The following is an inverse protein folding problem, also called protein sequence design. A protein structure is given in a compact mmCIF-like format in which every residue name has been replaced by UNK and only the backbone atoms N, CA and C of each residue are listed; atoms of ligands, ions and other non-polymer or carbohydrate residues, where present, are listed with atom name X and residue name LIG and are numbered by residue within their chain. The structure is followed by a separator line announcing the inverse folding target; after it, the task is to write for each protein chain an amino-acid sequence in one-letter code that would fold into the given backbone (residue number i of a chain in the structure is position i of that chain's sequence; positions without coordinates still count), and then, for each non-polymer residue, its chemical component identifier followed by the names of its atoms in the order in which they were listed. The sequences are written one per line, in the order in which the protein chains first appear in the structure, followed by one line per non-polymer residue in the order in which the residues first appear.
data_IF_294534660511
#
_entry.id   IF_294534660511
#
_cell.length_a   1.000
_cell.length_b   1.000
_cell.length_c   1.000
_cell.angle_alpha   90.00
_cell.angle_beta   90.00
_cell.angle_gamma   90.00
#
_symmetry.space_group_name_H-M   'P 1'
#
loop_
_entity.id
_entity.type
_entity.pdbx_description
1 polymer ?
#
# COMPACT_ATOMS: atom_id res chain seq x y z
N UNK A 1 11.77 -12.62 0.72
CA UNK A 1 11.46 -11.04 0.19
C UNK A 1 10.85 -9.79 1.65
N UNK A 2 11.60 -8.77 1.10
CA UNK A 2 11.81 -7.76 2.32
C UNK A 2 12.03 -6.58 1.95
N UNK A 3 11.39 -5.66 2.88
CA UNK A 3 11.57 -4.39 2.94
C UNK A 3 13.05 -3.77 3.51
N UNK A 4 13.93 -4.71 3.86
CA UNK A 4 15.47 -4.44 4.04
C UNK A 4 15.38 -3.40 5.51
N UNK A 5 14.15 -3.30 6.46
CA UNK A 5 14.53 -2.98 7.45
C UNK A 5 15.43 -3.31 8.20
N UNK A 6 16.47 -2.98 9.33
CA UNK A 6 17.34 -2.98 9.94
C UNK A 6 17.24 -4.54 10.65
N UNK A 7 16.08 -4.96 11.21
CA UNK A 7 16.06 -6.41 11.71
C UNK A 7 15.65 -7.28 10.74
N UNK A 8 14.92 -7.33 9.63
CA UNK A 8 15.01 -7.88 8.69
C UNK A 8 15.83 -8.27 7.57
N UNK A 9 16.74 -7.41 7.64
CA UNK A 9 18.21 -7.34 6.80
C UNK A 9 18.85 -8.30 7.48
N UNK A 10 19.07 -8.65 9.02
CA UNK A 10 19.48 -9.35 9.32
C UNK A 10 19.90 -11.01 9.53
N UNK A 11 18.31 -10.71 9.67
CA UNK A 11 17.90 -12.22 9.84
C UNK A 11 17.65 -12.99 8.20
N UNK A 12 17.65 -11.80 7.30
CA UNK A 12 17.45 -12.61 5.78
C UNK A 12 19.18 -12.86 5.42
N UNK A 13 19.93 -12.17 5.90
CA UNK A 13 21.01 -12.63 5.59
C UNK A 13 21.80 -14.22 6.77
N UNK A 14 20.82 -13.88 7.78
CA UNK A 14 21.82 -15.14 8.14
C UNK A 14 20.62 -16.58 8.01
N UNK A 15 19.97 -16.33 6.87
CA UNK A 15 18.85 -17.39 6.53
C UNK A 15 19.26 -17.92 5.70
N UNK A 16 19.94 -16.82 4.46
CA UNK A 16 21.04 -17.05 3.20
C UNK A 16 22.05 -17.79 3.41
N UNK A 17 22.65 -17.38 4.84
CA UNK A 17 24.05 -18.05 5.53
C UNK A 17 24.00 -19.58 5.81
N UNK A 18 22.92 -19.83 6.06
CA UNK A 18 22.52 -21.27 6.64
C UNK A 18 21.77 -22.10 5.23
N UNK A 19 21.08 -21.72 4.12
CA UNK A 19 20.66 -21.93 2.98
C UNK A 19 21.13 -21.26 1.87
N UNK A 20 22.02 -21.82 1.16
CA UNK A 20 22.50 -20.61 -0.03
C UNK A 20 21.77 -21.26 -1.14
N UNK A 21 21.23 -22.05 -1.40
CA UNK A 21 19.90 -22.61 -2.49
C UNK A 21 19.01 -21.19 -2.33
N UNK A 22 19.00 -20.65 -1.50
CA UNK A 22 17.62 -19.39 -1.38
C UNK A 22 18.07 -18.32 -2.14
N UNK A 23 17.40 -17.37 -2.38
CA UNK A 23 17.92 -15.69 -2.74
C UNK A 23 16.88 -14.99 -1.79
N UNK A 24 17.00 -13.79 -1.48
CA UNK A 24 16.79 -13.01 -0.87
C UNK A 24 16.53 -11.58 -1.66
N UNK A 25 15.06 -11.69 -2.13
CA UNK A 25 14.34 -10.72 -3.02
C UNK A 25 13.64 -9.21 -2.19
N UNK A 26 14.14 -8.09 -2.81
CA UNK A 26 13.64 -7.19 -2.33
C UNK A 26 12.10 -6.86 -2.98
N UNK A 27 10.97 -6.44 -1.76
CA UNK A 27 9.50 -5.70 -2.25
C UNK A 27 9.96 -4.49 -3.21
N UNK A 28 9.48 -5.66 -4.31
CA UNK A 28 9.71 -4.45 -5.47
C UNK A 28 8.70 -2.96 -5.24
N UNK A 29 7.59 -3.07 -5.05
CA UNK A 29 6.84 -1.43 -4.44
C UNK A 29 6.91 -1.00 -3.72
N UNK A 30 7.81 -2.23 -2.60
CA UNK A 30 8.41 -0.73 -1.56
C UNK A 30 9.81 0.05 -1.79
N UNK A 31 10.23 -0.63 -2.77
CA UNK A 31 11.75 0.02 -3.57
C UNK A 31 11.50 1.01 -4.22
N UNK A 32 10.15 1.02 -5.27
CA UNK A 32 9.96 1.49 -6.13
C UNK A 32 9.19 3.12 -5.55
N UNK A 33 8.55 3.02 -4.53
CA UNK A 33 8.10 3.61 -3.41
C UNK A 33 9.23 4.99 -2.73
N UNK A 34 10.26 3.88 -2.52
CA UNK A 34 11.39 4.49 -1.94
C UNK A 34 12.21 5.30 -3.28
N UNK A 35 12.40 5.13 -4.45
CA UNK A 35 13.14 5.99 -5.01
C UNK A 35 12.29 7.14 -5.71
N UNK A 36 10.90 6.82 -5.91
CA UNK A 36 10.11 7.98 -6.02
C UNK A 36 10.01 9.05 -4.83
N UNK A 37 10.71 8.72 -3.30
CA UNK A 37 10.36 9.68 -2.51
C UNK A 37 12.08 10.05 -2.59
N UNK A 38 12.95 9.60 -2.87
CA UNK A 38 14.56 10.43 -2.75
C UNK A 38 14.20 10.97 -4.11
N UNK A 39 13.87 10.83 -5.07
CA UNK A 39 13.58 11.98 -6.30
C UNK A 39 12.95 13.70 -5.87
N UNK A 40 11.85 13.06 -4.66
CA UNK A 40 11.08 14.00 -4.18
C UNK A 40 11.77 14.96 -2.60
N UNK A 41 11.93 14.25 -2.20
CA UNK A 41 12.16 14.30 -0.76
C UNK A 41 13.47 15.99 -0.67
N UNK A 42 14.57 15.36 -1.99
CA UNK A 42 15.74 16.52 -1.84
C UNK A 42 14.80 18.03 -2.81
N UNK A 43 13.50 17.61 -3.29
CA UNK A 43 13.47 18.81 -4.39
C UNK A 43 12.95 19.52 -4.22
N UNK A 44 13.26 21.13 -3.40
CA UNK A 44 13.10 22.41 -3.25
C UNK A 44 11.39 22.39 -3.89
N UNK A 45 11.01 22.20 -4.90
CA UNK A 45 10.24 22.74 -5.28
C UNK A 45 9.04 22.30 -5.16
N UNK A 46 9.51 20.95 -4.87
CA UNK A 46 8.13 19.51 -4.18
C UNK A 46 7.98 20.00 -2.55
N UNK A 47 8.99 20.65 -2.12
CA UNK A 47 8.74 20.59 -0.51
C UNK A 47 8.23 22.32 -0.24
N UNK A 48 8.32 23.41 -1.29
CA UNK A 48 7.32 24.56 -1.56
C UNK A 48 5.91 24.60 -1.41
N UNK A 49 5.53 23.04 -2.74
CA UNK A 49 4.42 22.46 -3.31
C UNK A 49 3.78 22.17 -1.67
N UNK A 50 4.56 20.82 -0.88
CA UNK A 50 3.86 21.19 -0.33
C UNK A 50 3.57 22.02 1.56
N UNK A 51 4.32 22.80 1.15
CA UNK A 51 4.37 24.17 1.74
C UNK A 51 2.75 25.19 1.67
N UNK A 52 2.78 24.88 0.17
CA UNK A 52 1.19 25.57 -0.29
C UNK A 52 -0.07 24.75 0.03
N UNK A 53 0.26 23.20 0.05
CA UNK A 53 -1.27 22.20 0.28
C UNK A 53 -1.77 22.49 1.89
N UNK A 54 -0.58 22.58 2.77
CA UNK A 54 -0.75 22.76 4.15
C UNK A 54 -1.58 24.50 4.20
N UNK A 55 -0.82 25.22 3.65
CA UNK A 55 -1.12 26.85 3.90
C UNK A 55 -2.95 26.63 3.40
N UNK A 56 -3.09 26.23 1.99
CA UNK A 56 -4.39 26.02 1.18
C UNK A 56 -5.17 25.51 2.47
N UNK A 57 -4.96 24.27 2.81
CA UNK A 57 -6.17 23.10 4.05
C UNK A 57 -5.93 24.67 5.04
N UNK A 58 -5.37 25.09 5.55
CA UNK A 58 -5.75 25.96 7.05
C UNK A 58 -6.62 27.03 6.41
N UNK A 59 -6.27 27.60 5.46
CA UNK A 59 -7.24 28.40 4.96
C UNK A 59 -8.45 28.44 4.62
N UNK A 60 -8.57 27.19 4.20
CA UNK A 60 -10.18 26.72 3.61
C UNK A 60 -11.39 25.89 4.54
N UNK A 61 -10.21 25.26 5.48
CA UNK A 61 -10.79 24.27 6.32
C UNK A 61 -11.88 24.51 7.34
N UNK A 62 -12.06 26.31 7.31
CA UNK A 62 -13.42 26.69 8.52
C UNK A 62 -14.17 27.74 7.11
N UNK A 63 -14.74 27.07 5.96
CA UNK A 63 -14.84 27.99 5.17
C UNK A 63 -15.57 27.39 4.17
N UNK A 64 -16.81 27.76 3.81
CA UNK A 64 -17.74 26.88 2.44
C UNK A 64 -16.74 25.97 1.22
N UNK A 65 -15.46 26.48 0.98
CA UNK A 65 -14.99 25.57 0.56
C UNK A 65 -14.26 24.80 0.97
N UNK A 66 -14.16 24.31 2.61
CA UNK A 66 -14.05 23.19 3.19
C UNK A 66 -13.81 21.83 2.22
N UNK A 67 -15.31 21.64 1.49
CA UNK A 67 -15.43 20.28 1.07
C UNK A 67 -13.88 20.05 -0.40
N UNK A 68 -12.53 21.10 -1.11
CA UNK A 68 -11.99 21.48 -1.84
C UNK A 68 -10.79 21.06 -1.09
N UNK A 69 -10.85 20.82 0.20
CA UNK A 69 -10.02 20.54 0.67
C UNK A 69 -8.86 19.47 0.33
N UNK A 70 -7.21 19.81 0.30
CA UNK A 70 -5.93 19.34 -0.23
C UNK A 70 -6.33 17.81 0.80
N UNK A 71 -5.70 16.70 0.31
CA UNK A 71 -5.29 15.73 0.95
C UNK A 71 -4.23 15.67 2.32
N UNK A 72 -4.28 15.07 3.62
CA UNK A 72 -3.97 15.51 4.75
C UNK A 72 -2.48 15.07 4.82
N UNK A 73 -1.83 15.49 4.86
CA UNK A 73 -0.28 15.73 5.02
C UNK A 73 0.06 14.61 6.41
N UNK A 74 0.44 13.53 6.43
CA UNK A 74 1.12 12.52 7.44
C UNK A 74 2.63 12.53 7.56
N UNK A 75 2.83 12.54 8.35
CA UNK A 75 4.57 12.87 8.73
C UNK A 75 5.19 11.64 8.67
N UNK A 76 4.72 10.39 8.29
CA UNK A 76 5.58 9.25 7.38
C UNK A 76 4.60 9.72 5.55
N UNK A 77 5.58 9.67 5.18
CA UNK A 77 4.95 10.04 3.56
C UNK A 77 4.85 8.36 3.64
N UNK A 78 4.02 7.89 3.06
CA UNK A 78 3.92 6.54 2.47
C UNK A 78 3.79 6.62 0.99
N UNK A 79 4.18 6.25 -0.12
CA UNK A 79 3.76 6.46 -1.86
C UNK A 79 2.27 6.62 -2.18
N UNK A 80 1.25 6.22 -1.65
CA UNK A 80 0.05 6.29 -1.66
C UNK A 80 -0.27 7.68 -1.24
N UNK A 81 0.82 8.38 -0.03
CA UNK A 81 0.12 9.99 0.18
C UNK A 81 0.44 10.65 -0.50
N UNK A 82 1.98 10.29 -1.15
CA UNK A 82 2.55 11.59 -2.26
C UNK A 82 1.47 11.40 -3.77
N UNK A 83 1.33 10.41 -3.98
CA UNK A 83 -0.02 10.12 -5.10
C UNK A 83 -1.31 10.68 -4.85
N UNK A 84 -1.74 11.27 -3.43
CA UNK A 84 -2.98 11.64 -3.18
C UNK A 84 -2.28 12.90 -2.98
N UNK A 85 -1.35 13.65 -3.34
CA UNK A 85 -1.38 15.18 -3.15
C UNK A 85 -0.80 15.51 -4.28
N UNK A 86 -0.32 14.85 -5.70
CA UNK A 86 -0.01 15.42 -6.72
C UNK A 86 -1.19 15.36 -7.72
N UNK A 87 -2.12 14.18 -7.24
CA UNK A 87 -3.72 13.99 -7.70
C UNK A 87 -4.78 15.40 -7.81
N UNK A 88 -4.48 15.56 -6.11
CA UNK A 88 -5.52 16.47 -5.72
C UNK A 88 -5.56 17.86 -7.47
N UNK A 89 -4.18 18.63 -6.67
CA UNK A 89 -4.22 19.92 -7.51
C UNK A 89 -4.33 19.46 -9.28
N UNK A 90 -4.48 18.88 -9.53
CA UNK A 90 -4.54 18.35 -10.76
C UNK A 90 -6.33 18.28 -11.23
N UNK A 91 -6.67 17.14 -10.04
CA UNK A 91 -8.44 17.34 -9.87
C UNK A 91 -9.01 18.52 -9.76
N UNK A 92 -8.32 19.66 -9.14
CA UNK A 92 -8.54 21.30 -8.99
C UNK A 92 -9.06 21.59 -9.97
N UNK A 93 -7.66 21.69 -10.96
CA UNK A 93 -7.62 22.21 -12.23
C UNK A 93 -8.59 21.60 -13.62
N UNK A 94 -8.64 19.98 -13.32
CA UNK A 94 -10.02 19.27 -14.41
C UNK A 94 -11.10 19.77 -14.37
N UNK A 95 -11.57 20.15 -12.49
CA UNK A 95 -12.96 20.66 -12.47
C UNK A 95 -12.93 21.69 -12.60
N UNK A 96 -12.22 23.00 -12.42
CA UNK A 96 -12.44 24.38 -12.86
C UNK A 96 -12.05 24.18 -14.72
N UNK A 97 -11.72 23.54 -15.12
CA UNK A 97 -11.43 23.37 -16.37
C UNK A 97 -12.74 23.01 -17.19
N UNK A 98 -13.61 21.86 -16.31
CA UNK A 98 -15.34 21.24 -17.02
C UNK A 98 -16.24 22.87 -16.38
N UNK A 99 -15.86 23.32 -15.83
CA UNK A 99 -16.61 24.29 -15.29
C UNK A 99 -17.38 23.88 -13.89
N UNK A 100 -16.91 22.46 -13.58
CA UNK A 100 -17.50 22.25 -11.56
C UNK A 100 -17.75 22.57 -11.16
N UNK A 101 -17.16 23.79 -10.78
CA UNK A 101 -16.72 24.74 -9.95
C UNK A 101 -17.41 25.48 -9.65
N UNK A 102 -17.42 26.21 -11.28
CA UNK A 102 -18.46 27.92 -10.87
C UNK A 102 -19.70 28.01 -10.49
N UNK A 103 -20.12 26.59 -10.06
CA UNK A 103 -21.66 27.32 -9.45
C UNK A 103 -21.37 27.27 -7.74
N UNK A 104 -20.16 27.33 -6.96
CA UNK A 104 -19.93 27.11 -5.70
C UNK A 104 -18.32 27.78 -5.25
N UNK A 105 -17.47 28.09 -6.89
CA UNK A 105 -16.06 28.94 -6.17
C UNK A 105 -16.60 29.80 -7.06
N UNK A 106 -16.29 31.25 -6.70
CA UNK A 106 -16.12 32.41 -7.56
C UNK A 106 -14.87 32.66 -8.54
N UNK A 107 -14.88 33.22 -9.34
CA UNK A 107 -13.15 33.23 -9.76
C UNK A 107 -11.72 34.16 -8.94
N UNK A 108 -12.62 34.67 -8.37
CA UNK A 108 -11.55 35.57 -7.20
C UNK A 108 -11.25 34.33 -6.14
N UNK A 109 -12.49 33.66 -5.48
CA UNK A 109 -11.84 32.80 -4.59
C UNK A 109 -10.65 31.09 -5.24
N UNK A 110 -10.96 31.17 -6.42
CA UNK A 110 -10.56 30.12 -7.30
C UNK A 110 -8.86 31.09 -7.20
N UNK A 111 -9.01 32.35 -7.87
CA UNK A 111 -7.50 32.70 -8.06
C UNK A 111 -6.56 32.80 -6.56
N UNK A 112 -7.68 33.39 -5.26
CA UNK A 112 -7.31 33.41 -4.05
C UNK A 112 -6.71 32.23 -3.13
N UNK A 113 -6.96 31.18 -3.54
CA UNK A 113 -6.96 30.39 -2.63
C UNK A 113 -6.50 28.84 -3.28
N UNK A 114 -6.70 28.79 -4.74
CA UNK A 114 -6.09 27.73 -5.68
C UNK A 114 -5.01 28.22 -6.98
N UNK A 115 -5.10 29.61 -7.09
CA UNK A 115 -4.46 30.26 -8.18
C UNK A 115 -2.83 29.67 -8.14
N UNK A 116 -2.48 29.58 -6.82
CA UNK A 116 -0.31 28.94 -7.15
C UNK A 116 -0.20 27.85 -7.89
N UNK A 117 -1.61 26.75 -7.88
CA UNK A 117 -1.59 24.94 -8.55
C UNK A 117 -0.80 25.60 -10.03
N UNK A 118 -1.34 26.86 -10.74
CA UNK A 118 -0.91 27.16 -12.43
C UNK A 118 0.84 27.43 -12.28
N UNK A 119 1.54 27.87 -10.93
CA UNK A 119 2.65 27.92 -10.87
C UNK A 119 3.69 26.83 -11.32
N UNK A 120 3.23 25.49 -10.70
CA UNK A 120 3.28 24.01 -10.80
C UNK A 120 3.11 22.96 -11.72
N UNK A 121 2.37 23.71 -12.93
CA UNK A 121 1.96 22.91 -14.08
C UNK A 121 2.59 21.51 -14.52
N UNK A 122 3.75 22.24 -14.72
CA UNK A 122 4.65 21.71 -15.31
C UNK A 122 5.50 20.93 -14.36
N UNK A 123 5.98 20.78 -13.09
CA UNK A 123 6.26 20.11 -12.46
C UNK A 123 4.97 19.18 -11.68
N UNK A 124 3.86 18.90 -11.62
CA UNK A 124 2.95 18.36 -11.20
C UNK A 124 2.51 17.42 -12.47
N UNK A 125 3.03 17.87 -14.16
CA UNK A 125 3.28 17.14 -14.82
C UNK A 125 4.27 15.68 -14.43
N UNK A 126 5.26 16.50 -14.45
CA UNK A 126 6.72 15.18 -14.33
C UNK A 126 5.94 14.87 -13.09
N UNK A 127 6.25 14.76 -11.96
CA UNK A 127 5.83 13.98 -10.49
C UNK A 127 4.39 13.42 -10.69
N UNK A 128 3.58 13.54 -11.86
CA UNK A 128 2.63 12.18 -11.71
C UNK A 128 3.01 11.61 -12.92
N UNK A 129 3.91 11.96 -13.99
CA UNK A 129 4.55 10.56 -14.53
C UNK A 129 5.09 9.51 -13.75
N UNK A 130 6.08 10.10 -12.57
CA UNK A 130 6.82 9.35 -12.31
C UNK A 130 5.92 8.46 -11.53
N UNK A 131 4.98 9.04 -10.94
CA UNK A 131 3.85 8.44 -9.87
C UNK A 131 3.31 7.19 -10.84
N UNK A 132 2.94 7.72 -12.28
CA UNK A 132 2.30 6.21 -13.47
C UNK A 132 3.22 5.11 -13.56
N UNK A 133 4.54 5.89 -13.56
CA UNK A 133 5.41 4.66 -13.83
C UNK A 133 5.89 3.35 -12.45
N UNK A 134 5.86 3.78 -11.82
CA UNK A 134 5.55 3.21 -10.35
C UNK A 134 4.17 2.17 -10.37
N UNK A 135 3.23 2.90 -10.48
CA UNK A 135 1.83 2.02 -10.72
C UNK A 135 1.86 1.53 -11.70
N UNK A 136 2.23 1.44 -13.13
CA UNK A 136 2.28 0.77 -14.06
C UNK A 136 3.28 -0.12 -13.20
N UNK A 137 4.19 -0.26 -13.09
CA UNK A 137 5.20 -1.67 -13.14
C UNK A 137 4.98 -1.93 -12.10
N UNK A 138 4.14 -1.65 -10.70
CA UNK A 138 3.63 -2.26 -9.80
C UNK A 138 2.09 -2.83 -10.26
N UNK A 139 1.36 -2.81 -11.22
CA UNK A 139 0.11 -3.36 -11.51
C UNK A 139 0.65 -4.38 -12.35
N UNK A 140 1.38 -4.46 -13.42
CA UNK A 140 2.19 -5.54 -14.21
C UNK A 140 2.29 -6.68 -13.38
N UNK A 141 3.27 -6.26 -12.61
CA UNK A 141 3.66 -7.58 -11.21
C UNK A 141 2.48 -8.38 -10.86
N UNK A 142 1.70 -7.35 -9.95
CA UNK A 142 0.15 -7.78 -9.60
C UNK A 142 -0.49 -9.14 -10.65
N UNK A 143 -0.70 -8.85 -11.82
CA UNK A 143 -1.56 -9.53 -12.63
C UNK A 143 -0.35 -10.65 -13.43
N UNK A 144 1.03 -10.77 -13.40
CA UNK A 144 2.04 -11.37 -14.32
C UNK A 144 2.61 -12.25 -13.52
N UNK A 145 3.08 -11.28 -12.20
CA UNK A 145 4.36 -11.93 -11.41
C UNK A 145 5.50 -11.35 -11.70
N UNK A 146 6.95 -11.44 -10.80
CA UNK A 146 7.73 -10.59 -11.04
C UNK A 146 8.52 -11.65 -12.21
N UNK A 147 9.21 -11.45 -13.26
CA UNK A 147 9.73 -12.17 -13.82
C UNK A 147 10.79 -11.54 -14.90
N UNK A 148 11.48 -12.45 -14.90
CA UNK A 148 12.70 -11.60 -16.26
C UNK A 148 12.47 -11.49 -17.64
N UNK A 149 11.17 -11.90 -17.97
CA UNK A 149 10.16 -11.41 -19.32
C UNK A 149 9.34 -10.66 -19.03
N UNK A 150 8.80 -9.59 -17.73
CA UNK A 150 8.46 -8.87 -17.45
C UNK A 150 9.36 -7.55 -17.44
N UNK A 151 10.18 -7.79 -16.95
CA UNK A 151 11.33 -6.93 -16.63
C UNK A 151 11.68 -6.40 -18.51
N UNK A 152 12.10 -7.32 -19.62
CA UNK A 152 12.76 -6.96 -20.67
C UNK A 152 11.13 -6.50 -21.36
N UNK A 153 9.87 -6.85 -20.93
CA UNK A 153 8.84 -6.36 -21.49
C UNK A 153 8.57 -5.06 -21.17
N UNK A 154 8.79 -4.64 -19.63
CA UNK A 154 8.51 -3.11 -19.31
C UNK A 154 9.70 -2.34 -19.74
N UNK A 155 10.85 -2.80 -19.61
CA UNK A 155 11.79 -2.06 -20.73
C UNK A 155 11.97 -1.86 -21.63
N UNK A 156 11.01 -2.18 -23.08
CA UNK A 156 10.30 -2.48 -24.38
C UNK A 156 9.03 -0.39 -24.43
N UNK A 157 8.45 -1.21 -22.94
CA UNK A 157 7.27 -0.25 -23.29
C UNK A 157 8.41 1.44 -22.89
N UNK A 158 9.00 1.47 -21.59
CA UNK A 158 9.74 2.63 -21.82
C UNK A 158 10.01 3.06 -22.45
N UNK A 159 11.01 2.38 -23.61
CA UNK A 159 11.60 2.80 -24.72
C UNK A 159 10.73 3.43 -25.72
N UNK A 160 9.45 3.00 -25.84
CA UNK A 160 8.54 3.66 -26.73
C UNK A 160 7.87 4.48 -26.32
N UNK A 161 8.12 4.51 -24.83
CA UNK A 161 6.82 5.80 -23.81
C UNK A 161 7.20 7.32 -24.24
N UNK A 162 6.07 8.22 -24.49
CA UNK A 162 5.90 9.40 -24.39
C UNK A 162 6.91 9.97 -23.73
N UNK A 163 7.44 9.54 -22.56
CA UNK A 163 7.86 10.27 -22.12
C UNK A 163 9.12 11.65 -22.59
N UNK A 164 8.80 12.68 -22.49
CA UNK A 164 9.45 14.02 -23.42
C UNK A 164 10.73 14.66 -22.20
N UNK A 165 10.51 14.57 -21.16
CA UNK A 165 10.87 15.46 -20.19
C UNK A 165 12.22 14.35 -19.16
N UNK A 166 13.63 15.02 -19.37
CA UNK A 166 14.83 14.05 -18.80
C UNK A 166 14.48 13.31 -17.66
N UNK A 167 14.04 14.50 -16.06
CA UNK A 167 13.53 13.63 -14.86
C UNK A 167 12.50 12.19 -15.00
N UNK A 168 11.90 12.58 -16.14
CA UNK A 168 11.02 11.02 -16.20
C UNK A 168 11.63 10.08 -17.01
N UNK A 169 12.43 10.37 -17.86
CA UNK A 169 13.54 9.26 -18.39
C UNK A 169 14.26 8.90 -17.97
N UNK A 170 14.93 9.41 -16.58
CA UNK A 170 16.25 9.55 -15.75
C UNK A 170 15.55 8.58 -14.79
N UNK A 171 14.15 8.79 -14.04
CA UNK A 171 13.46 7.85 -13.71
C UNK A 171 13.16 7.01 -13.71
N UNK A 172 12.75 6.03 -15.06
CA UNK A 172 12.46 5.13 -15.56
C UNK A 172 13.49 4.47 -16.07
N UNK A 173 14.51 4.94 -16.19
CA UNK A 173 16.17 4.27 -16.00
C UNK A 173 16.22 3.65 -14.54
N UNK A 174 16.36 4.57 -13.62
CA UNK A 174 16.74 4.21 -12.05
C UNK A 174 15.72 2.63 -11.49
N UNK A 175 14.07 3.08 -12.16
CA UNK A 175 12.86 1.47 -11.90
C UNK A 175 13.90 0.87 -12.61
N UNK A 176 14.21 0.41 -13.98
CA UNK A 176 14.72 -0.67 -14.66
C UNK A 176 15.78 -0.75 -14.43
N UNK A 177 17.47 -0.25 -13.63
CA UNK A 177 18.00 -0.78 -13.13
C UNK A 177 17.83 -1.99 -11.82
N UNK A 178 17.09 -1.59 -11.27
CA UNK A 178 16.93 -1.69 -9.90
C UNK A 178 15.93 -3.30 -10.25
N UNK A 179 14.92 -3.04 -11.37
CA UNK A 179 14.38 -3.97 -11.52
C UNK A 179 14.90 -5.53 -11.89
N UNK A 180 15.95 -5.24 -13.29
CA UNK A 180 17.57 -6.15 -13.81
C UNK A 180 18.03 -6.07 -12.29
N UNK A 181 18.55 -5.59 -11.72
CA UNK A 181 19.17 -6.21 -10.68
C UNK A 181 18.39 -7.49 -9.58
N UNK A 182 16.86 -7.00 -8.99
CA UNK A 182 16.47 -7.98 -8.69
C UNK A 182 16.28 -9.68 -9.73
N UNK A 183 15.68 -9.19 -10.75
CA UNK A 183 15.32 -10.29 -11.94
C UNK A 183 16.55 -11.18 -11.95
N UNK A 184 17.77 -10.75 -11.81
CA UNK A 184 19.11 -11.20 -12.37
C UNK A 184 18.80 -12.32 -10.94
N UNK A 185 17.99 -11.90 -9.61
CA UNK A 185 18.25 -13.12 -9.01
C UNK A 185 17.29 -14.32 -9.06
N UNK A 186 16.75 -13.70 -9.82
CA UNK A 186 15.95 -15.17 -10.55
C UNK A 186 16.19 -16.39 -11.14
N UNK A 187 15.37 -17.79 -10.89
CA UNK A 187 15.89 -18.83 -11.67
C UNK A 187 14.87 -18.69 -12.99
N UNK A 188 16.10 -18.85 -14.35
CA UNK A 188 15.10 -18.19 -15.70
C UNK A 188 14.09 -19.37 -16.13
N UNK A 189 13.07 -18.25 -16.29
CA UNK A 189 11.43 -18.31 -16.36
C UNK A 189 10.99 -18.72 -15.19
N UNK A 190 11.43 -18.59 -13.55
CA UNK A 190 10.99 -17.91 -12.82
C UNK A 190 10.09 -17.15 -12.39
N UNK A 191 8.76 -17.25 -11.82
CA UNK A 191 7.41 -16.01 -11.93
C UNK A 191 6.87 -16.21 -10.41
N UNK A 192 7.45 -15.23 -9.46
CA UNK A 192 6.97 -15.06 -8.21
C UNK A 192 6.36 -13.71 -8.05
N UNK A 193 5.21 -13.77 -6.78
CA UNK A 193 4.55 -12.66 -6.49
C UNK A 193 5.65 -11.93 -5.68
N UNK A 194 6.13 -11.16 -6.03
CA UNK A 194 7.37 -10.25 -5.62
C UNK A 194 6.66 -8.81 -4.67
N UNK A 195 5.31 -8.70 -4.11
CA UNK A 195 4.72 -7.94 -3.75
C UNK A 195 4.47 -8.14 -2.27
N UNK A 196 4.89 -7.39 -1.55
CA UNK A 196 4.21 -7.28 0.27
C UNK A 196 3.25 -7.36 0.01
N UNK A 197 2.44 -7.30 -0.41
CA UNK A 197 0.37 -6.93 -0.56
C UNK A 197 -0.21 -8.27 -0.51
N UNK A 198 0.25 -9.52 -0.91
CA UNK A 198 -0.08 -10.95 -0.71
C UNK A 198 0.33 -11.15 0.37
N UNK A 199 1.42 -10.76 1.25
CA UNK A 199 1.87 -11.26 2.49
C UNK A 199 1.33 -10.32 3.68
N UNK A 200 1.29 -9.23 3.24
CA UNK A 200 0.47 -8.09 4.13
C UNK A 200 -1.52 -8.28 4.21
N UNK A 201 -1.95 -9.11 2.99
CA UNK A 201 -3.45 -9.96 3.13
C UNK A 201 -3.60 -11.30 4.02
N UNK A 202 -2.00 -11.70 3.68
CA UNK A 202 -2.44 -13.02 4.69
C UNK A 202 -2.16 -12.38 6.25
N UNK A 203 -0.91 -12.08 6.76
CA UNK A 203 -1.18 -11.12 7.88
C UNK A 203 -2.69 -10.08 7.83
N UNK A 204 -3.05 -9.35 7.05
CA UNK A 204 -4.78 -9.24 7.79
C UNK A 204 -5.53 -10.34 8.02
N UNK A 205 -5.65 -11.80 7.00
CA UNK A 205 -6.48 -12.49 7.69
C UNK A 205 -5.59 -13.09 8.93
N UNK A 206 -4.38 -12.85 9.53
CA UNK A 206 -3.89 -13.35 11.06
C UNK A 206 -4.75 -12.29 12.06
N UNK A 207 -4.32 -11.32 11.43
CA UNK A 207 -5.18 -9.85 12.09
C UNK A 207 -6.26 -10.46 12.91
N UNK A 208 -7.49 -10.72 11.72
CA UNK A 208 -8.60 -11.14 12.19
C UNK A 208 -8.78 -11.95 13.09
N UNK A 209 -7.62 -13.16 12.46
CA UNK A 209 -8.23 -14.44 13.55
C UNK A 209 -7.59 -14.59 14.44
N UNK A 210 -6.37 -13.49 15.01
CA UNK A 210 -5.63 -13.35 16.19
C UNK A 210 -5.98 -12.75 17.23
N UNK A 211 -6.91 -11.01 16.29
CA UNK A 211 -7.76 -10.37 17.21
C UNK A 211 -9.14 -11.24 17.53
N UNK A 212 -9.24 -12.76 17.44
CA UNK A 212 -10.40 -12.89 18.24
C UNK A 212 -9.64 -14.29 19.71
N UNK A 213 -8.63 -13.30 19.76
CA UNK A 213 -7.40 -14.40 20.94
C UNK A 213 -6.58 -15.48 21.35
N UNK A 214 -5.64 -15.18 20.11
CA UNK A 214 -4.69 -15.77 20.42
C UNK A 214 -3.27 -15.18 21.23
N UNK A 215 -2.66 -15.33 22.09
CA UNK A 215 -2.09 -15.53 22.77
C UNK A 215 -0.89 -16.44 22.61
N UNK A 216 0.71 -15.61 22.59
CA UNK A 216 2.10 -16.13 22.28
C UNK A 216 2.37 -15.96 20.91
N UNK A 217 3.91 -15.96 20.35
CA UNK A 217 4.32 -15.81 19.33
C UNK A 217 4.40 -17.30 18.09
N UNK A 218 4.50 -18.07 19.27
CA UNK A 218 4.55 -19.22 18.80
C UNK A 218 3.46 -20.38 17.89
N UNK A 219 2.04 -20.02 19.06
CA UNK A 219 0.31 -20.66 18.21
C UNK A 219 0.51 -19.74 17.17
N UNK A 220 0.76 -18.17 17.23
CA UNK A 220 0.38 -17.48 16.13
C UNK A 220 1.61 -17.62 14.84
N UNK A 221 2.78 -17.91 15.13
CA UNK A 221 3.49 -18.32 13.76
C UNK A 221 3.02 -19.39 13.37
N UNK A 222 2.95 -21.04 13.76
CA UNK A 222 1.84 -21.90 13.21
C UNK A 222 0.71 -21.66 12.55
N UNK A 223 -0.29 -20.65 12.73
CA UNK A 223 -0.86 -20.34 12.06
C UNK A 223 -0.40 -19.88 10.96
N UNK A 224 0.34 -18.76 10.60
CA UNK A 224 0.39 -17.91 9.26
C UNK A 224 1.16 -19.36 8.41
N UNK A 225 1.99 -20.74 9.06
CA UNK A 225 1.80 -21.71 8.07
C UNK A 225 0.76 -22.27 7.97
N UNK A 226 0.03 -22.24 8.52
CA UNK A 226 -1.81 -22.56 7.88
C UNK A 226 -2.17 -22.08 7.08
N UNK A 227 -1.89 -20.68 6.88
CA UNK A 227 -2.61 -20.05 5.48
C UNK A 227 -1.64 -20.16 4.77
N UNK A 228 -0.77 -20.37 4.14
CA UNK A 228 0.30 -20.59 3.27
C UNK A 228 0.67 -21.93 3.04
N UNK A 229 0.47 -22.44 3.88
CA UNK A 229 1.34 -24.12 3.90
C UNK A 229 0.98 -25.27 3.26
N UNK A 230 -0.46 -24.81 2.21
CA UNK A 230 -1.06 -25.78 1.58
C UNK A 230 -1.48 -25.36 0.05
N UNK A 231 -0.20 -26.15 -0.77
CA UNK A 231 -0.34 -26.34 -2.46
C UNK A 231 -2.41 -26.85 -2.46
N UNK A 232 -2.65 -26.17 -2.61
CA UNK A 232 -4.43 -26.62 -3.08
C UNK A 232 -4.47 -26.34 -4.34
N UNK A 233 -4.42 -27.23 -5.53
CA UNK A 233 -5.14 -26.73 -6.50
C UNK A 233 -6.10 -26.42 -6.74
N UNK A 234 -6.99 -25.38 -7.35
CA UNK A 234 -8.25 -24.48 -7.37
C UNK A 234 -9.16 -25.81 -7.47
N UNK A 235 -9.35 -27.26 -8.32
CA UNK A 235 -9.79 -27.95 -8.19
C UNK A 235 -10.12 -29.10 -7.05
N UNK A 236 -9.00 -29.10 -5.94
CA UNK A 236 -8.97 -29.57 -4.70
C UNK A 236 -9.57 -28.50 -4.08
N UNK A 237 -9.50 -26.97 -4.06
CA UNK A 237 -10.22 -25.91 -3.43
C UNK A 237 -11.83 -26.09 -3.25
N UNK A 238 -12.39 -26.19 -4.85
CA UNK A 238 -13.34 -26.60 -5.00
C UNK A 238 -14.31 -27.82 -4.52
N UNK A 239 -13.47 -28.52 -4.45
CA UNK A 239 -14.02 -30.00 -4.18
C UNK A 239 -13.92 -30.42 -2.73
N UNK A 240 -13.02 -30.14 -1.86
CA UNK A 240 -13.36 -29.55 -0.35
C UNK A 240 -14.24 -28.60 0.22
N UNK A 241 -14.75 -27.52 -0.60
CA UNK A 241 -15.52 -26.73 -0.41
C UNK A 241 -16.78 -27.45 -0.62
N UNK A 242 -17.16 -28.25 -1.96
CA UNK A 242 -18.46 -28.94 -2.19
C UNK A 242 -18.58 -30.25 -1.25
N UNK A 243 -17.38 -30.73 -0.47
CA UNK A 243 -17.82 -31.86 0.41
C UNK A 243 -17.81 -32.01 1.75
N UNK A 244 -17.62 -30.66 2.27
CA UNK A 244 -17.58 -30.47 3.57
C UNK A 244 -19.12 -29.38 4.15
N UNK A 245 -19.32 -30.01 4.83
CA UNK A 245 -20.74 -29.25 5.41
C UNK A 245 -20.20 -27.90 6.35
N UNK A 246 -20.88 -26.73 6.72
CA UNK A 246 -20.36 -25.82 7.37
C UNK A 246 -20.40 -26.27 8.53
N UNK A 247 -21.36 -27.38 9.22
CA UNK A 247 -21.55 -28.03 10.44
C UNK A 247 -20.09 -28.72 10.60
N UNK A 248 -19.48 -29.50 9.51
CA UNK A 248 -18.00 -30.04 9.91
C UNK A 248 -16.94 -29.59 10.12
N UNK A 249 -17.33 -28.26 9.36
CA UNK A 249 -16.23 -27.39 9.64
C UNK A 249 -16.04 -26.40 11.13
N UNK A 250 -17.59 -26.11 11.36
CA UNK A 250 -17.75 -25.75 13.00
C UNK A 250 -17.28 -26.38 13.29
N UNK A 251 -17.57 -28.07 13.69
CA UNK A 251 -16.81 -28.94 14.92
C UNK A 251 -14.93 -29.18 14.82
N UNK A 252 -14.23 -29.12 13.56
CA UNK A 252 -13.34 -29.02 13.06
C UNK A 252 -12.60 -28.00 13.64
N UNK A 253 -13.33 -26.95 13.33
CA UNK A 253 -12.58 -25.72 14.29
C UNK A 253 -12.37 -25.90 15.41
N UNK A 254 -13.75 -26.11 16.32
CA UNK A 254 -13.77 -26.55 18.04
C UNK A 254 -12.81 -27.33 18.36
N UNK A 255 -12.21 -28.19 17.40
CA UNK A 255 -11.53 -29.48 18.15
C UNK A 255 -10.17 -28.95 17.66
N UNK A 256 -9.73 -28.62 16.30
CA UNK A 256 -8.35 -27.78 16.28
C UNK A 256 -7.99 -26.49 16.99
N UNK A 257 -8.96 -25.96 16.71
CA UNK A 257 -8.43 -24.46 17.22
C UNK A 257 -9.02 -24.22 18.66
N UNK A 258 -9.80 -24.87 19.19
CA UNK A 258 -10.38 -24.88 20.45
C UNK A 258 -11.36 -23.27 21.17
N UNK A 259 -11.84 -23.00 22.26
CA UNK A 259 -12.60 -22.25 22.64
C UNK A 259 -11.59 -20.70 23.20
N UNK A 260 -11.79 -19.84 22.10
CA UNK A 260 -11.15 -18.80 22.41
C UNK A 260 -11.47 -17.31 23.15
N UNK A 261 -9.64 -16.79 23.73
CA UNK A 261 -10.24 -16.14 24.84
C UNK A 261 -11.28 -15.20 24.54
N UNK A 262 -11.28 -14.65 23.53
CA UNK A 262 -12.03 -13.94 23.30
C UNK A 262 -13.92 -14.59 23.64
N UNK A 263 -13.84 -15.74 23.31
CA UNK A 263 -15.03 -16.11 23.22
C UNK A 263 -15.81 -16.78 25.02
N UNK A 264 -14.41 -16.76 25.44
CA UNK A 264 -14.25 -16.74 26.49
C UNK A 264 -14.46 -15.78 27.50
N UNK A 265 -14.30 -14.46 26.93
CA UNK A 265 -14.73 -13.27 27.43
C UNK A 265 -15.76 -12.49 27.57
N UNK A 266 -16.25 -12.88 26.31
CA UNK A 266 -18.00 -12.59 26.00
C UNK A 266 -18.90 -13.82 26.70
N UNK A 267 -18.29 -14.74 26.52
CA UNK A 267 -19.14 -15.93 28.18
C UNK A 267 -19.55 -15.49 29.27
N UNK A 268 -18.12 -14.75 29.99
CA UNK A 268 -17.85 -14.41 31.19
C UNK A 268 -18.58 -13.14 31.26
N UNK A 269 -18.53 -12.00 30.05
CA UNK A 269 -19.41 -10.95 30.48
C UNK A 269 -19.93 -10.87 29.34
N UNK A 270 -21.03 -12.08 29.17
CA UNK A 270 -22.72 -11.78 28.58
C UNK A 270 -23.39 -11.55 29.47
N UNK A 271 -24.18 -10.32 29.66
CA UNK A 271 -25.22 -10.08 30.53
C UNK A 271 -25.00 -8.66 31.50
N UNK A 272 -23.32 -8.73 31.82
CA UNK A 272 -23.18 -7.74 32.59
C UNK A 272 -23.03 -6.44 31.69
N UNK A 273 -24.20 -5.74 32.19
CA UNK A 273 -24.60 -4.27 31.76
C UNK A 273 -24.24 -3.40 33.21
N UNK A 274 -22.80 -2.98 33.15
CA UNK A 274 -22.26 -1.88 34.00
C UNK A 274 -23.28 -0.66 34.18
N UNK A 275 -23.99 -0.47 35.25
CA UNK A 275 -24.93 0.86 34.79
C UNK A 275 -24.09 1.97 34.78
N UNK A 276 -23.60 2.62 33.98
CA UNK A 276 -22.91 3.68 33.55
C UNK A 276 -23.76 5.03 33.77
N UNK A 277 -24.51 5.18 34.75
CA UNK A 277 -25.64 6.63 34.92
C UNK A 277 -24.93 6.92 35.86
N UNK A 278 -24.13 8.46 35.89
CA UNK A 278 -23.27 9.01 36.96
C UNK A 278 -24.10 9.42 38.18
N UNK A 279 -25.26 9.20 38.65
CA UNK A 279 -25.69 9.08 39.93
C UNK A 279 -25.86 8.21 40.32
N UNK A 280 -25.33 6.69 40.16
CA UNK A 280 -25.09 5.63 41.22
C UNK A 280 -23.55 5.43 41.29
N UNK A 281 -22.87 6.38 41.34
CA UNK A 281 -21.53 6.46 41.37
C UNK A 281 -20.97 7.46 42.32
N UNK A 282 -22.32 8.70 43.05
CA UNK A 282 -22.11 10.05 43.24
C UNK A 282 -22.75 9.62 44.94
N UNK A 283 -23.77 8.69 45.00
CA UNK A 283 -24.69 8.14 46.59
C UNK A 283 -23.69 7.34 47.57
#
# INVERSE_FOLDING_TARGET
MSDEGSDAKSGGKTFIGNAPEHCQLFDVVHKLALLLKSELDDNEQFNSFLSKLNETRQKIQQTDLAALMPPKQRSKAKFMSIANLVRWPLKILEAQRQGNLKSKVSNEQFSKYFGWIMSYVDDLEVWHQQLVVVEHVKERIRKEGFSQALVESVDQEFLYSKATKASVTNFQGEVLDFLQEESCKLIPGEVLPLVTEVMESGFGSYKNIAGRGGQGITGNAVRIASIYGQEQSVEESTKNLESKSTVSLQDWVGKTIGETLQGMRRTFFKGTKIDSSLESALN
#
